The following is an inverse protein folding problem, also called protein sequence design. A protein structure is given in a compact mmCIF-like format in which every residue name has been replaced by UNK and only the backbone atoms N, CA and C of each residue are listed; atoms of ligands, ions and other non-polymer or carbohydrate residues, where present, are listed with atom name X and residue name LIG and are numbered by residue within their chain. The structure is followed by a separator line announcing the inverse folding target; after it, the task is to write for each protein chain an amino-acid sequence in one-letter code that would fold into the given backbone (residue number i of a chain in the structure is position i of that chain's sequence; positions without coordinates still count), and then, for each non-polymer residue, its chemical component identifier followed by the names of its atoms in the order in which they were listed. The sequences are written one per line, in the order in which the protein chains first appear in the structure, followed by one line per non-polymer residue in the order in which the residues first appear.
data_IF_686597348355
#
_entry.id   IF_686597348355
#
_cell.length_a   1.000
_cell.length_b   1.000
_cell.length_c   1.000
_cell.angle_alpha   90.00
_cell.angle_beta   90.00
_cell.angle_gamma   90.00
#
_symmetry.space_group_name_H-M   'P 1'
#
loop_
_entity.id
_entity.type
_entity.pdbx_description
1 polymer ?
#
# COMPACT_ATOMS: atom_id res chain seq x y z
N UNK A 1 -34.92 15.20 -0.70
CA UNK A 1 -35.08 14.01 -1.08
C UNK A 1 -34.39 13.31 -2.21
N UNK A 2 -33.49 12.65 -1.98
CA UNK A 2 -32.43 11.54 -1.27
C UNK A 2 -30.63 12.16 -1.71
N UNK A 3 -30.06 12.01 -0.45
CA UNK A 3 -28.42 12.32 -0.83
C UNK A 3 -27.86 10.71 -1.12
N UNK A 4 -27.84 11.13 -1.89
CA UNK A 4 -27.07 9.37 -3.02
C UNK A 4 -25.51 9.35 -1.90
N UNK A 5 -25.81 8.69 -1.12
CA UNK A 5 -24.26 8.32 -0.41
C UNK A 5 -23.21 6.84 -1.37
N UNK A 6 -22.57 7.14 -2.17
CA UNK A 6 -22.14 5.70 -2.65
C UNK A 6 -20.16 6.02 -2.12
N UNK A 7 -19.69 5.25 -1.23
CA UNK A 7 -18.68 5.25 -1.05
C UNK A 7 -18.15 4.68 -2.63
N UNK A 8 -16.71 5.58 -2.78
CA UNK A 8 -15.65 4.21 -3.88
C UNK A 8 -14.64 3.63 -2.88
N UNK A 9 -15.34 2.37 -4.03
CA UNK A 9 -13.88 1.09 -4.07
C UNK A 9 -13.62 1.64 -4.76
N UNK A 10 -12.39 1.42 -3.98
CA UNK A 10 -10.62 2.09 -4.03
C UNK A 10 -10.22 0.45 -5.17
N UNK A 11 -10.73 -0.07 -6.45
CA UNK A 11 -10.56 -0.97 -7.26
C UNK A 11 -9.33 -0.51 -7.40
N UNK A 12 -8.41 -0.97 -7.11
CA UNK A 12 -6.65 -1.02 -7.54
C UNK A 12 -5.86 0.39 -7.94
N UNK A 13 -4.90 0.56 -7.15
CA UNK A 13 -3.87 1.63 -7.94
C UNK A 13 -3.85 1.56 -9.01
N UNK A 14 -4.32 2.40 -9.73
CA UNK A 14 -3.75 2.20 -11.32
C UNK A 14 -2.00 1.83 -11.68
N UNK A 15 -2.49 0.54 -12.80
CA UNK A 15 -1.22 -0.02 -12.79
C UNK A 15 0.07 0.80 -13.44
N UNK A 16 -0.10 1.39 -13.90
CA UNK A 16 0.74 2.58 -14.93
C UNK A 16 1.20 3.93 -13.41
N UNK A 17 0.84 3.61 -12.61
CA UNK A 17 0.71 4.98 -11.34
C UNK A 17 2.32 5.44 -11.38
N UNK A 18 2.78 6.45 -11.26
CA UNK A 18 3.95 6.89 -11.01
C UNK A 18 4.03 7.49 -9.30
N UNK A 19 2.86 7.44 -8.83
CA UNK A 19 2.76 8.19 -7.60
C UNK A 19 2.22 7.02 -6.35
N UNK A 20 2.49 7.09 -5.56
CA UNK A 20 2.12 6.59 -4.40
C UNK A 20 0.82 6.65 -3.38
N UNK A 21 0.16 6.01 -3.26
CA UNK A 21 -1.06 6.59 -2.63
C UNK A 21 -1.20 6.21 -0.47
N UNK A 22 -0.53 7.48 -0.34
CA UNK A 22 -0.56 7.38 1.51
C UNK A 22 -1.97 6.92 1.98
N UNK A 23 -1.72 5.63 2.77
CA UNK A 23 -2.67 5.57 4.08
C UNK A 23 -2.46 5.31 5.43
N UNK A 24 -3.14 4.30 5.83
CA UNK A 24 -2.50 3.81 7.58
C UNK A 24 -3.11 2.40 7.98
N UNK A 25 -2.51 1.43 8.60
CA UNK A 25 -3.25 0.43 8.86
C UNK A 25 -4.48 1.22 10.09
N UNK A 26 -5.11 -0.31 10.43
CA UNK A 26 -6.09 0.40 11.94
C UNK A 26 -5.77 0.73 12.87
N UNK A 27 -4.25 0.12 13.24
CA UNK A 27 -3.50 0.71 14.43
C UNK A 27 -2.37 1.83 14.23
N UNK A 28 -2.27 2.85 12.95
CA UNK A 28 -2.30 3.83 12.72
C UNK A 28 -0.64 3.55 12.23
N UNK A 29 -0.09 2.02 11.79
CA UNK A 29 1.55 2.29 11.20
C UNK A 29 1.00 2.81 10.03
N UNK A 30 1.87 3.77 9.50
CA UNK A 30 1.76 4.34 7.79
C UNK A 30 2.04 2.73 7.19
N UNK A 31 1.55 3.44 5.65
CA UNK A 31 0.98 2.26 4.44
C UNK A 31 1.75 3.02 3.03
N UNK A 32 1.85 2.51 1.91
CA UNK A 32 1.41 2.96 0.84
C UNK A 32 0.84 1.88 -0.28
N UNK A 33 0.07 2.36 -0.98
CA UNK A 33 -0.31 1.70 -2.17
C UNK A 33 0.45 2.08 -3.37
N UNK A 34 1.05 1.20 -4.17
CA UNK A 34 1.63 1.15 -5.58
C UNK A 34 1.72 0.16 -6.42
N UNK A 35 1.26 0.45 -7.76
CA UNK A 35 0.85 -0.59 -8.51
C UNK A 35 -0.41 -1.53 -7.91
N UNK A 36 -1.05 -1.92 -7.15
CA UNK A 36 -1.94 -2.79 -6.51
C UNK A 36 -1.37 -3.16 -5.34
N UNK A 37 -0.34 -3.47 -5.00
CA UNK A 37 0.49 -3.54 -4.11
C UNK A 37 0.49 -2.93 -3.12
N UNK A 38 0.61 -3.81 -1.43
CA UNK A 38 0.51 -2.87 -0.15
C UNK A 38 1.80 -2.57 -0.03
N UNK A 39 2.73 -1.82 0.78
CA UNK A 39 3.36 -1.69 1.75
C UNK A 39 3.91 -1.02 2.60
N UNK A 40 4.70 -1.24 3.95
CA UNK A 40 4.62 -0.98 5.15
C UNK A 40 5.69 0.06 5.10
N UNK A 41 6.03 1.32 5.68
CA UNK A 41 7.45 2.08 5.71
C UNK A 41 7.53 1.27 7.25
N UNK A 42 9.09 1.76 7.82
CA UNK A 42 9.74 2.13 8.97
C UNK A 42 9.64 3.17 9.30
N UNK A 43 9.43 3.37 10.71
CA UNK A 43 9.11 4.27 11.36
C UNK A 43 10.17 5.68 11.48
N UNK A 44 10.97 5.19 11.00
CA UNK A 44 12.59 6.49 10.20
C UNK A 44 12.78 6.37 9.28
N UNK A 45 12.86 7.28 8.74
CA UNK A 45 13.41 7.62 7.57
C UNK A 45 14.82 8.11 7.60
N UNK A 46 15.56 7.23 6.90
CA UNK A 46 16.90 6.84 6.60
C UNK A 46 17.45 7.86 5.50
N UNK A 47 18.44 8.99 5.64
CA UNK A 47 19.50 9.39 5.29
C UNK A 47 17.86 10.95 4.72
N UNK A 48 16.94 10.87 5.01
CA UNK A 48 16.23 11.96 3.99
C UNK A 48 14.90 10.95 3.16
N UNK A 49 15.13 9.82 3.31
CA UNK A 49 14.23 9.02 2.76
C UNK A 49 13.67 7.82 3.65
N UNK A 50 12.34 7.54 3.12
CA UNK A 50 11.40 5.96 3.59
C UNK A 50 11.80 5.30 2.66
N UNK A 51 11.69 4.23 3.52
CA UNK A 51 12.16 2.88 2.58
C UNK A 51 10.76 2.19 3.06
N UNK A 52 9.49 1.40 1.95
CA UNK A 52 8.66 0.93 2.13
C UNK A 52 9.15 -0.86 1.82
N UNK A 53 8.19 -1.31 2.66
CA UNK A 53 8.84 -3.08 2.20
C UNK A 53 6.94 -3.86 1.80
N UNK A 54 7.00 -4.46 0.70
CA UNK A 54 6.21 -5.29 0.82
C UNK A 54 5.26 -5.88 1.82
N UNK A 55 4.07 -5.50 2.45
CA UNK A 55 3.36 -6.74 3.15
C UNK A 55 3.46 -7.64 3.29
N UNK A 56 3.64 -8.62 2.31
CA UNK A 56 3.87 -9.80 2.15
C UNK A 56 5.52 -10.36 1.90
N UNK A 57 6.40 -9.30 3.07
CA UNK A 57 7.82 -9.78 2.73
C UNK A 57 7.98 -10.54 4.22
N UNK A 58 7.11 -10.47 4.98
CA UNK A 58 7.36 -11.68 5.89
C UNK A 58 6.64 -13.05 6.10
N UNK A 59 5.74 -13.26 5.17
CA UNK A 59 4.87 -14.38 4.78
C UNK A 59 4.95 -15.06 3.40
N UNK A 60 5.29 -14.63 2.12
CA UNK A 60 5.47 -14.81 0.97
C UNK A 60 7.07 -14.72 0.53
N UNK A 61 7.83 -14.67 1.29
CA UNK A 61 9.15 -14.00 1.08
C UNK A 61 9.33 -13.07 0.07
N UNK A 62 8.72 -12.33 -0.22
CA UNK A 62 8.39 -11.18 -1.57
C UNK A 62 9.50 -10.00 -0.78
N UNK A 63 10.38 -10.01 -1.77
CA UNK A 63 11.75 -8.76 -1.58
C UNK A 63 11.40 -7.49 -2.29
N UNK A 64 9.93 -7.42 -2.97
CA UNK A 64 9.75 -6.26 -3.41
C UNK A 64 9.74 -4.68 -2.54
N UNK A 65 10.63 -3.87 -3.05
CA UNK A 65 10.21 -2.79 -2.34
C UNK A 65 10.55 -1.52 -2.77
N UNK A 66 10.04 0.12 -2.15
CA UNK A 66 9.92 1.05 -2.28
C UNK A 66 10.83 2.42 -1.75
N UNK A 67 11.64 2.96 -2.25
CA UNK A 67 12.24 4.33 -1.62
C UNK A 67 11.40 5.31 -2.30
N UNK A 68 11.19 6.64 -1.19
CA UNK A 68 10.50 7.45 -1.59
C UNK A 68 11.41 8.54 -0.35
N UNK A 69 11.43 9.98 -1.47
CA UNK A 69 11.36 11.32 -0.39
C UNK A 69 10.44 11.47 1.10
N UNK A 70 10.46 12.15 1.41
CA UNK A 70 9.79 12.94 2.97
C UNK A 70 8.32 13.15 2.06
N UNK A 71 8.04 13.80 0.71
CA UNK A 71 6.97 14.14 0.37
C UNK A 71 6.51 13.06 -0.92
N UNK A 72 6.86 11.70 -0.71
CA UNK A 72 6.39 10.59 -1.03
C UNK A 72 6.67 10.41 -3.10
N UNK A 73 7.60 11.52 -3.04
CA UNK A 73 8.01 11.18 -4.52
C UNK A 73 9.14 10.34 -4.15
N UNK A 74 8.20 8.95 -5.36
CA UNK A 74 9.11 7.82 -5.61
C UNK A 74 10.36 8.27 -5.95
N UNK A 75 11.56 7.85 -5.61
CA UNK A 75 13.25 7.73 -5.93
C UNK A 75 13.39 6.30 -6.40
N UNK A 76 13.09 5.01 -6.07
CA UNK A 76 13.61 4.13 -6.58
C UNK A 76 12.58 2.73 -6.01
N UNK A 77 12.38 1.70 -6.98
CA UNK A 77 11.45 0.48 -6.95
C UNK A 77 11.90 -0.48 -7.46
N UNK A 78 12.34 -1.81 -6.47
CA UNK A 78 12.27 -2.75 -6.88
C UNK A 78 10.85 -3.43 -6.87
N UNK A 79 10.21 -3.86 -7.46
CA UNK A 79 8.88 -4.65 -8.03
C UNK A 79 9.02 -5.94 -8.28
N UNK A 80 9.43 -6.52 -7.86
CA UNK A 80 9.78 -8.51 -8.27
C UNK A 80 9.03 -8.66 -7.12
N UNK A 81 7.59 -9.24 -7.35
CA UNK A 81 6.58 -9.68 -6.82
C UNK A 81 7.11 -11.10 -7.06
N UNK A 82 6.81 -12.18 -5.82
CA UNK A 82 6.53 -13.72 -5.68
C UNK A 82 5.16 -13.69 -5.68
N UNK A 83 4.31 -12.97 -5.69
CA UNK A 83 2.77 -13.39 -5.44
C UNK A 83 2.21 -12.24 -6.27
N UNK A 84 0.45 -12.56 -6.10
CA UNK A 84 -0.30 -11.54 -7.39
C UNK A 84 -0.79 -10.19 -5.97
N UNK A 85 -1.09 -9.27 -6.32
CA UNK A 85 -1.82 -8.51 -5.36
C UNK A 85 -2.50 -8.89 -3.84
N UNK A 86 -2.02 -8.32 -2.85
CA UNK A 86 -3.31 -8.65 -2.00
C UNK A 86 -4.32 -7.32 -2.28
N UNK A 87 -5.86 -8.47 -1.55
CA UNK A 87 -7.02 -7.76 -1.79
C UNK A 87 -6.87 -6.69 -0.57
N UNK A 88 -6.91 -5.58 -0.41
CA UNK A 88 -7.34 -4.31 0.10
C UNK A 88 -8.31 -3.36 -0.64
N UNK A 89 -9.12 -2.58 0.78
CA UNK A 89 -9.69 -1.17 0.83
C UNK A 89 -9.57 -0.27 1.56
N UNK A 90 -9.44 1.14 0.83
CA UNK A 90 -9.21 2.25 1.82
C UNK A 90 -10.70 2.87 2.58
N UNK A 91 -10.54 2.79 3.98
CA UNK A 91 -11.46 2.96 4.54
C UNK A 91 -12.15 4.58 4.82
N UNK A 92 -13.45 5.33 4.89
CA UNK A 92 -13.69 6.59 5.30
C UNK A 92 -12.15 7.69 6.06
N UNK A 93 -11.58 6.52 6.64
CA UNK A 93 -10.40 6.77 7.67
C UNK A 93 -9.19 7.10 7.04
N UNK A 94 -9.06 6.78 5.90
CA UNK A 94 -7.81 6.50 5.23
C UNK A 94 -6.95 5.10 5.53
N UNK A 95 -7.78 4.36 6.25
CA UNK A 95 -7.12 3.24 6.07
C UNK A 95 -6.99 1.98 5.60
N UNK A 96 -6.06 1.67 5.54
CA UNK A 96 -6.25 0.44 4.41
C UNK A 96 -6.68 -0.81 5.06
N UNK A 97 -7.46 -1.35 5.17
CA UNK A 97 -8.14 -3.15 5.82
C UNK A 97 -8.18 -4.19 4.54
N UNK A 98 -7.08 -4.88 5.17
CA UNK A 98 -7.11 -6.39 4.27
C UNK A 98 -8.37 -6.63 4.22
N UNK A 99 -8.91 -7.24 2.91
CA UNK A 99 -10.31 -7.98 2.85
C UNK A 99 -9.58 -9.46 2.89
N UNK A 100 -10.14 -9.95 3.79
CA UNK A 100 -10.22 -11.53 4.58
C UNK A 100 -9.95 -12.06 3.03
N UNK A 101 -9.60 -12.28 2.41
CA UNK A 101 -9.86 -13.65 1.62
C UNK A 101 -8.87 -14.64 2.30
N UNK A 102 -10.50 -15.74 2.31
CA UNK A 102 -10.61 -16.95 2.83
C UNK A 102 -8.99 -17.89 1.99
N UNK A 103 -7.89 -18.04 2.98
CA UNK A 103 -6.58 -18.31 2.57
C UNK A 103 -6.00 -18.59 0.77
N UNK A 104 -4.79 -17.69 1.16
CA UNK A 104 -4.36 -17.51 0.05
C UNK A 104 -3.66 -18.90 -0.46
N UNK A 105 -4.07 -19.64 -1.90
CA UNK A 105 -3.25 -20.63 -2.19
C UNK A 105 -1.52 -20.93 -2.25
#
# INVERSE_FOLDING_TARGET
MLQELQGHVVHHARPDSREVQLGKTQRGQPMVLYRGFAYYGTRKAKRGYHHWYCVSRNFGRCRANIYTTQDLRITNVFDLHTHGPPSFYRNSRGEFVKVRQDRYP
#
